data_IF_283689701314
#
_entry.id   IF_283689701314
#
_cell.length_a   1.000
_cell.length_b   1.000
_cell.length_c   1.000
_cell.angle_alpha   90.00
_cell.angle_beta   90.00
_cell.angle_gamma   90.00
#
_symmetry.space_group_name_H-M   'P 1'
#
loop_
_entity.id
_entity.type
_entity.pdbx_description
1 polymer ?
#
# COMPACT_ATOMS: atom_id res chain seq x y z
N UNK A 1 14.16 -21.42 14.52
CA UNK A 1 14.33 -21.66 12.17
C UNK A 1 13.93 -20.49 12.02
N UNK A 2 14.90 -19.10 11.30
CA UNK A 2 14.57 -17.71 10.94
C UNK A 2 14.36 -18.06 9.64
N UNK A 3 13.46 -17.46 9.35
CA UNK A 3 12.59 -18.21 7.78
C UNK A 3 13.17 -17.28 7.09
N UNK A 4 14.58 -17.10 6.54
CA UNK A 4 15.17 -16.19 5.44
C UNK A 4 14.85 -16.56 3.66
N UNK A 5 13.50 -16.88 3.91
CA UNK A 5 13.08 -17.11 2.61
C UNK A 5 12.15 -15.92 2.57
N UNK A 6 11.44 -14.86 2.95
CA UNK A 6 10.34 -14.24 3.36
C UNK A 6 10.46 -13.58 2.13
N UNK A 7 10.39 -12.44 0.88
CA UNK A 7 10.56 -12.13 0.15
C UNK A 7 9.54 -11.08 0.22
N UNK A 8 9.01 -9.96 0.93
CA UNK A 8 8.58 -8.70 0.43
C UNK A 8 8.62 -7.97 -1.06
N UNK A 9 7.37 -8.08 -1.56
CA UNK A 9 7.20 -7.11 -3.13
C UNK A 9 5.91 -5.85 -2.65
N UNK A 10 6.35 -5.07 -3.17
CA UNK A 10 6.13 -3.77 -3.30
C UNK A 10 5.74 -3.22 -4.30
N UNK A 11 4.40 -3.21 -5.19
CA UNK A 11 3.91 -2.79 -6.52
C UNK A 11 3.25 -1.36 -6.27
N UNK A 12 4.02 -0.62 -7.02
CA UNK A 12 3.44 1.31 -6.56
C UNK A 12 4.63 1.83 -6.32
N UNK A 13 6.08 0.90 -6.23
CA UNK A 13 7.35 1.42 -5.15
C UNK A 13 7.60 2.81 -5.62
N UNK A 14 7.07 3.79 -6.46
CA UNK A 14 7.47 4.92 -7.10
C UNK A 14 6.57 5.88 -6.60
N UNK A 15 5.25 5.39 -5.82
CA UNK A 15 4.68 6.14 -5.08
C UNK A 15 4.81 6.71 -3.85
N UNK A 16 4.34 7.89 -3.34
CA UNK A 16 4.56 8.18 -2.12
C UNK A 16 4.65 7.14 -0.97
N UNK A 17 3.26 6.69 -0.96
CA UNK A 17 3.43 5.45 0.54
C UNK A 17 4.80 4.18 -0.16
N UNK A 18 4.40 3.77 -1.64
CA UNK A 18 5.61 2.85 -1.86
C UNK A 18 7.29 2.88 -1.84
N UNK A 19 7.62 4.29 -1.80
CA UNK A 19 8.67 4.63 -1.38
C UNK A 19 9.01 4.31 -0.15
N UNK A 20 8.33 4.91 0.81
CA UNK A 20 8.28 4.75 2.52
C UNK A 20 8.48 2.80 2.66
N UNK A 21 7.68 2.49 1.88
CA UNK A 21 7.64 0.96 1.87
C UNK A 21 8.91 -0.20 1.62
N UNK A 22 9.27 0.29 0.40
CA UNK A 22 10.63 -0.02 0.02
C UNK A 22 11.95 0.71 0.86
N UNK A 23 11.77 2.14 1.38
CA UNK A 23 13.07 2.02 2.32
C UNK A 23 13.12 1.75 4.44
N UNK A 24 11.17 1.30 4.17
CA UNK A 24 11.26 0.69 5.83
C UNK A 24 11.17 -1.21 5.88
N UNK A 25 11.34 -1.56 3.93
CA UNK A 25 11.37 -2.67 4.26
C UNK A 25 12.96 -3.28 4.24
N UNK A 26 13.70 -2.39 3.26
CA UNK A 26 15.10 -2.88 3.29
C UNK A 26 15.87 -2.90 4.82
N UNK A 27 15.45 -2.34 5.66
CA UNK A 27 15.97 -2.23 7.47
C UNK A 27 15.22 -4.19 7.55
N UNK A 28 14.81 -4.21 7.09
CA UNK A 28 14.09 -5.52 8.32
C UNK A 28 14.26 -6.72 7.03
N UNK A 29 14.38 -6.67 5.89
CA UNK A 29 14.67 -7.78 4.88
C UNK A 29 15.73 -7.92 3.94
N UNK A 30 16.64 -8.66 3.66
CA UNK A 30 17.79 -8.84 3.02
C UNK A 30 17.38 -8.58 1.31
N UNK A 31 16.36 -8.78 0.98
CA UNK A 31 16.27 -8.60 -0.34
C UNK A 31 14.51 -8.02 -0.49
N UNK A 32 13.93 -7.49 -1.23
CA UNK A 32 12.86 -6.34 -1.24
C UNK A 32 12.73 -6.91 -3.02
N UNK A 33 11.52 -6.93 -3.69
CA UNK A 33 10.85 -6.69 -4.96
C UNK A 33 10.24 -5.35 -4.73
N UNK A 34 10.53 -4.52 -5.77
CA UNK A 34 10.28 -3.42 -6.49
C UNK A 34 9.84 -3.27 -7.33
N UNK A 35 8.35 -3.81 -8.24
CA UNK A 35 7.33 -3.45 -9.29
C UNK A 35 7.74 -2.34 -9.53
N UNK A 36 7.34 -1.86 -10.67
CA UNK A 36 7.65 -0.58 -11.84
C UNK A 36 6.92 -0.62 -13.01
N UNK A 37 6.94 0.45 -13.33
CA UNK A 37 6.33 0.25 -14.95
C UNK A 37 7.89 0.79 -15.82
N UNK A 38 8.79 1.77 -15.61
CA UNK A 38 9.92 2.08 -15.84
C UNK A 38 11.07 1.54 -14.53
N UNK A 39 12.05 0.97 -15.39
CA UNK A 39 14.07 0.80 -14.64
C UNK A 39 13.54 1.97 -13.93
N UNK A 40 13.70 1.86 -12.86
CA UNK A 40 14.63 2.56 -11.27
C UNK A 40 15.69 2.05 -11.27
N UNK A 41 16.76 3.39 -11.12
CA UNK A 41 18.18 2.76 -10.12
C UNK A 41 18.21 3.05 -8.70
N UNK A 42 17.91 2.00 -8.08
CA UNK A 42 17.88 2.05 -6.20
C UNK A 42 19.82 1.79 -6.13
N UNK A 43 20.08 2.51 -5.04
CA UNK A 43 21.38 2.74 -4.82
C UNK A 43 21.49 1.47 -3.76
N UNK A 44 19.91 0.77 -2.98
CA UNK A 44 20.72 -0.29 -2.28
C UNK A 44 20.58 -1.12 -3.28
N UNK A 45 21.51 -2.56 -2.74
CA UNK A 45 21.72 -3.90 -3.50
C UNK A 45 20.42 -4.56 -2.93
N UNK A 46 19.91 -4.73 -1.72
CA UNK A 46 18.78 -5.21 -1.14
C UNK A 46 17.51 -4.38 -2.39
N UNK A 47 17.21 -4.04 -3.31
CA UNK A 47 16.44 -4.07 -3.66
C UNK A 47 16.81 -4.37 -5.11
N UNK A 48 15.89 -5.50 -5.32
CA UNK A 48 15.57 -5.90 -7.08
C UNK A 48 14.45 -5.47 -7.65
N UNK A 49 14.91 -4.46 -8.63
CA UNK A 49 13.73 -3.89 -9.15
C UNK A 49 13.29 -4.90 -10.96
N UNK A 50 11.69 -5.08 -10.60
CA UNK A 50 11.24 -5.84 -11.87
C UNK A 50 10.30 -4.55 -12.67
N UNK A 51 10.72 -4.73 -13.92
CA UNK A 51 9.64 -4.11 -14.59
C UNK A 51 9.03 -4.75 -15.39
N UNK A 52 7.56 -4.12 -14.88
CA UNK A 52 6.47 -5.13 -15.75
C UNK A 52 5.57 -4.32 -16.29
N UNK A 53 4.76 -5.08 -17.32
CA UNK A 53 3.67 -4.26 -18.28
C UNK A 53 2.32 -4.79 -17.31
N UNK A 54 1.52 -3.60 -16.26
CA UNK A 54 0.41 -4.06 -15.92
C UNK A 54 -0.60 -4.99 -17.19
N UNK A 55 -0.68 -4.62 -17.96
CA UNK A 55 -1.93 -4.72 -19.15
C UNK A 55 -1.41 -6.16 -19.48
N UNK A 56 -0.41 -6.98 -19.26
CA UNK A 56 0.16 -8.40 -19.21
C UNK A 56 1.03 -9.06 -17.91
N UNK A 57 -0.01 -9.34 -17.18
CA UNK A 57 0.63 -9.89 -15.99
C UNK A 57 0.22 -11.39 -16.34
N UNK A 58 -0.13 -11.82 -17.05
CA UNK A 58 -0.20 -13.54 -16.67
C UNK A 58 0.68 -14.14 -17.15
N UNK A 59 2.10 -14.06 -17.66
CA UNK A 59 3.29 -14.74 -17.86
C UNK A 59 4.72 -14.20 -16.96
N UNK A 60 4.32 -13.76 -16.68
CA UNK A 60 5.54 -13.20 -15.44
C UNK A 60 5.61 -14.22 -14.13
N UNK A 61 6.69 -14.48 -13.71
CA UNK A 61 7.25 -15.32 -12.82
C UNK A 61 7.43 -14.27 -11.53
N UNK A 62 6.70 -13.42 -11.20
CA UNK A 62 7.00 -12.22 -10.58
C UNK A 62 7.28 -12.51 -9.41
N UNK A 63 6.07 -13.36 -8.37
CA UNK A 63 5.56 -14.06 -7.19
C UNK A 63 6.88 -14.90 -6.70
N UNK A 64 7.67 -15.68 -7.44
CA UNK A 64 8.12 -16.61 -7.09
C UNK A 64 9.34 -16.22 -5.75
N UNK A 65 9.24 -17.37 -4.76
CA UNK A 65 9.64 -16.67 -3.37
C UNK A 65 9.15 -15.76 -2.23
N UNK A 66 7.80 -14.76 -3.39
CA UNK A 66 7.55 -13.92 -2.36
C UNK A 66 6.34 -14.32 -1.19
N UNK A 67 6.27 -13.48 -0.32
CA UNK A 67 5.27 -14.17 0.72
C UNK A 67 4.71 -13.11 1.27
N UNK A 68 5.03 -11.89 0.49
CA UNK A 68 4.05 -10.88 1.14
C UNK A 68 4.06 -9.37 0.32
N UNK A 69 3.14 -9.62 -0.17
CA UNK A 69 2.59 -8.23 -1.30
C UNK A 69 1.93 -7.11 -0.69
N UNK A 70 2.83 -6.09 -0.81
CA UNK A 70 2.04 -4.60 -0.67
C UNK A 70 1.87 -3.81 -2.07
N UNK A 71 0.50 -3.30 -2.45
CA UNK A 71 -0.34 -3.03 -3.07
C UNK A 71 -0.43 -1.59 -2.71
N UNK A 72 0.65 -0.38 -2.97
CA UNK A 72 0.31 0.92 -3.37
C UNK A 72 0.42 1.33 -4.38
N UNK A 73 -0.68 0.89 -5.53
CA UNK A 73 -0.64 1.35 -6.54
C UNK A 73 -1.98 2.20 -5.98
N UNK A 74 -1.84 3.52 -6.62
CA UNK A 74 -3.04 4.25 -7.19
C UNK A 74 -2.87 5.37 -7.77
N UNK A 75 -4.33 6.26 -8.54
CA UNK A 75 -3.71 7.28 -8.88
C UNK A 75 -5.14 8.65 -8.77
N UNK A 76 -5.48 9.72 -9.24
CA UNK A 76 -6.24 10.57 -9.46
C UNK A 76 -7.00 10.68 -10.53
N UNK A 77 -7.88 10.71 -11.00
CA UNK A 77 -8.65 11.01 -12.10
C UNK A 77 -7.92 12.09 -13.05
N UNK A 78 -7.91 13.02 -12.41
CA UNK A 78 -6.94 13.78 -13.25
C UNK A 78 -5.26 13.12 -13.30
N UNK A 79 -4.64 12.22 -13.42
CA UNK A 79 -3.62 11.93 -13.72
C UNK A 79 -3.93 10.67 -14.44
N UNK A 80 -5.09 10.10 -14.51
CA UNK A 80 -5.42 8.74 -15.22
C UNK A 80 -5.83 9.00 -16.50
N UNK A 81 -6.15 10.72 -16.33
CA UNK A 81 -7.05 11.64 -17.97
C UNK A 81 -8.33 10.83 -17.83
N UNK A 82 -8.94 9.77 -17.11
CA UNK A 82 -10.25 9.32 -17.73
C UNK A 82 -10.97 8.47 -16.33
N UNK A 83 -12.28 8.41 -16.40
CA UNK A 83 -12.77 7.66 -15.62
C UNK A 83 -12.57 6.30 -15.83
N UNK A 84 -12.00 5.15 -16.90
CA UNK A 84 -12.00 4.44 -17.33
C UNK A 84 -10.38 4.34 -16.96
N UNK A 85 -9.31 4.93 -17.18
CA UNK A 85 -7.81 4.88 -17.11
C UNK A 85 -7.82 4.51 -15.19
N UNK A 86 -8.91 5.16 -14.73
CA UNK A 86 -8.71 5.48 -13.16
C UNK A 86 -9.17 4.02 -12.79
N UNK A 87 -10.50 3.28 -13.11
CA UNK A 87 -10.55 2.34 -12.74
C UNK A 87 -9.80 1.27 -13.49
N UNK A 88 -9.09 1.28 -14.22
CA UNK A 88 -8.10 0.25 -14.75
C UNK A 88 -6.86 0.37 -13.94
N UNK A 89 -6.45 1.16 -13.24
CA UNK A 89 -5.29 1.17 -12.48
C UNK A 89 -5.83 0.83 -10.95
N UNK A 90 -6.77 1.48 -10.23
CA UNK A 90 -6.90 1.34 -8.85
C UNK A 90 -7.70 0.32 -8.76
N UNK A 91 -8.51 -0.42 -9.44
CA UNK A 91 -9.36 -1.72 -9.40
C UNK A 91 -8.64 -2.75 -10.29
N UNK A 92 -8.51 -3.16 -11.63
CA UNK A 92 -8.53 -4.16 -12.57
C UNK A 92 -6.64 -4.53 -12.23
N UNK A 93 -6.00 -3.33 -12.16
CA UNK A 93 -4.46 -3.86 -11.61
C UNK A 93 -3.84 -4.19 -10.62
N UNK A 94 -4.55 -3.98 -9.71
CA UNK A 94 -4.51 -4.45 -7.90
C UNK A 94 -5.11 -5.91 -7.73
N UNK A 95 -6.61 -6.08 -8.15
CA UNK A 95 -6.99 -7.38 -8.50
C UNK A 95 -6.15 -8.08 -9.35
N UNK A 96 -5.36 -8.02 -10.57
CA UNK A 96 -5.11 -8.92 -11.52
C UNK A 96 -3.49 -9.49 -10.47
N UNK A 97 -2.99 -8.06 -10.08
CA UNK A 97 -1.86 -8.59 -9.23
C UNK A 97 -2.03 -9.60 -8.18
N UNK A 98 -3.09 -9.05 -7.57
CA UNK A 98 -3.44 -10.02 -5.80
C UNK A 98 -3.74 -11.22 -6.49
N UNK A 99 -4.47 -11.58 -7.66
CA UNK A 99 -4.94 -12.83 -8.19
C UNK A 99 -3.40 -13.84 -8.75
N UNK A 100 -2.89 -13.36 -9.25
CA UNK A 100 -1.58 -13.71 -10.00
C UNK A 100 -0.55 -14.16 -8.65
N UNK A 101 -0.15 -13.27 -7.44
CA UNK A 101 0.51 -13.22 -6.57
C UNK A 101 -0.26 -14.61 -5.63
N UNK A 102 -1.31 -14.74 -5.52
CA UNK A 102 -2.16 -15.87 -4.83
C UNK A 102 -2.06 -16.92 -5.94
N UNK A 103 -2.39 -17.16 -7.01
CA UNK A 103 -1.55 -18.31 -7.53
C UNK A 103 -0.11 -19.02 -7.08
N UNK A 104 0.69 -18.32 -6.78
CA UNK A 104 1.99 -18.29 -6.90
C UNK A 104 2.23 -18.61 -5.34
N UNK A 105 1.42 -18.76 -4.56
CA UNK A 105 1.41 -18.78 -3.13
C UNK A 105 1.80 -17.49 -2.27
N UNK A 106 1.33 -16.75 -2.78
CA UNK A 106 1.85 -15.78 -1.67
C UNK A 106 0.65 -15.31 -0.82
N UNK A 107 0.68 -15.59 0.68
CA UNK A 107 -0.34 -16.23 1.40
C UNK A 107 -0.66 -14.47 2.28
N UNK A 108 0.20 -13.77 2.20
CA UNK A 108 -0.62 -12.54 2.64
C UNK A 108 -0.04 -10.87 1.83
N UNK A 109 -1.31 -9.99 1.94
CA UNK A 109 -1.43 -9.04 1.10
C UNK A 109 -1.64 -7.75 1.87
N UNK A 110 -1.63 -6.65 1.74
CA UNK A 110 -1.60 -5.53 2.26
C UNK A 110 -1.77 -4.51 0.87
N UNK A 111 -3.02 -3.70 1.43
CA UNK A 111 -3.44 -2.69 -0.01
C UNK A 111 -4.01 -1.40 0.84
N UNK A 112 -3.49 -0.57 0.14
CA UNK A 112 -3.86 0.79 0.43
C UNK A 112 -5.52 0.94 -0.36
N UNK A 113 -6.43 1.38 0.14
CA UNK A 113 -7.75 2.12 0.01
C UNK A 113 -7.93 3.70 0.11
N UNK A 114 -8.69 3.88 1.03
CA UNK A 114 -9.39 4.95 1.46
C UNK A 114 -10.53 5.01 2.24
N UNK A 115 -10.37 5.99 3.00
CA UNK A 115 -11.67 6.06 4.23
C UNK A 115 -12.98 6.45 3.10
N UNK A 116 -13.85 6.27 3.84
CA UNK A 116 -15.41 6.18 2.99
C UNK A 116 -15.62 5.42 1.82
N UNK A 117 -14.59 4.07 1.53
CA UNK A 117 -14.94 3.41 0.39
C UNK A 117 -16.42 2.69 0.69
N UNK A 118 -17.29 2.07 -0.19
CA UNK A 118 -18.27 1.87 -0.20
C UNK A 118 -18.56 1.08 -1.82
N UNK A 119 -18.46 0.33 -2.17
CA UNK A 119 -18.82 -0.45 -3.51
C UNK A 119 -20.39 -0.03 -3.78
N UNK A 120 -21.39 0.31 -3.51
CA UNK A 120 -22.36 1.22 -4.11
C UNK A 120 -22.64 2.40 -3.73
N UNK A 121 -21.37 3.08 -3.74
CA UNK A 121 -21.11 5.02 -4.08
C UNK A 121 -21.72 5.24 -5.60
N UNK A 122 -22.22 6.10 -5.48
CA UNK A 122 -22.73 6.75 -6.90
C UNK A 122 -21.91 7.87 -7.19
N UNK A 123 -20.55 8.26 -6.13
CA UNK A 123 -19.24 8.39 -6.53
C UNK A 123 -18.50 7.57 -7.04
N UNK A 124 -17.32 7.78 -8.07
CA UNK A 124 -16.29 7.22 -8.52
C UNK A 124 -15.45 6.30 -7.87
N UNK A 125 -14.93 7.49 -7.03
CA UNK A 125 -13.48 6.77 -6.29
C UNK A 125 -13.88 6.26 -5.09
N UNK A 126 -14.97 6.57 -4.37
CA UNK A 126 -15.38 5.24 -3.07
C UNK A 126 -15.97 4.35 -3.40
N UNK A 127 -16.37 4.49 -4.97
CA UNK A 127 -16.83 2.99 -5.42
C UNK A 127 -15.96 1.82 -5.89
N UNK A 128 -15.20 2.52 -6.89
CA UNK A 128 -14.23 1.82 -6.75
C UNK A 128 -13.39 1.28 -5.83
N UNK A 129 -12.63 2.21 -4.97
CA UNK A 129 -11.77 1.24 -4.04
C UNK A 129 -12.98 0.57 -3.29
N UNK A 130 -14.39 0.66 -3.11
CA UNK A 130 -15.05 -0.24 -2.43
C UNK A 130 -15.02 -1.47 -3.43
N UNK A 131 -14.83 -1.59 -4.74
CA UNK A 131 -15.09 -2.76 -5.15
C UNK A 131 -14.02 -3.58 -4.70
N UNK A 132 -12.67 -2.93 -4.96
CA UNK A 132 -11.62 -3.82 -4.80
C UNK A 132 -11.17 -4.21 -3.54
N UNK A 133 -11.29 -3.98 -2.54
CA UNK A 133 -12.13 -4.30 -1.05
C UNK A 133 -12.69 -5.13 -1.28
N UNK A 134 -14.04 -5.56 -1.74
CA UNK A 134 -15.04 -6.35 -1.92
C UNK A 134 -14.52 -7.65 -2.25
N UNK A 135 -13.79 -7.46 -3.23
CA UNK A 135 -13.41 -8.25 -5.00
C UNK A 135 -11.67 -8.95 -4.14
N UNK A 136 -11.01 -8.75 -3.53
CA UNK A 136 -10.21 -8.64 -2.53
C UNK A 136 -10.15 -9.62 -1.36
N UNK A 137 -10.99 -9.49 -0.95
CA UNK A 137 -12.03 -10.22 0.48
C UNK A 137 -12.73 -11.90 -0.14
N UNK A 138 -13.28 -11.89 -1.29
CA UNK A 138 -13.15 -13.02 -1.74
C UNK A 138 -12.11 -13.92 -1.96
N UNK A 139 -10.66 -13.46 -2.45
CA UNK A 139 -9.90 -14.31 -2.70
C UNK A 139 -8.89 -14.66 -1.21
N UNK A 140 -9.25 -15.65 -1.06
CA UNK A 140 -8.60 -16.80 0.17
C UNK A 140 -7.00 -16.50 0.27
N UNK A 141 -6.72 -15.30 0.67
CA UNK A 141 -5.53 -14.94 1.54
C UNK A 141 -5.88 -15.42 2.54
N UNK A 142 -4.86 -15.73 3.08
CA UNK A 142 -4.52 -16.39 4.98
C UNK A 142 -4.78 -14.70 5.74
N UNK A 143 -3.84 -13.62 5.10
CA UNK A 143 -4.12 -12.44 5.05
C UNK A 143 -4.31 -11.31 4.44
N UNK A 144 -5.57 -10.74 4.64
CA UNK A 144 -5.91 -9.68 4.15
C UNK A 144 -5.83 -7.82 4.45
N UNK A 145 -5.15 -7.19 4.44
CA UNK A 145 -4.53 -5.59 5.64
C UNK A 145 -5.62 -4.58 4.19
N UNK A 146 -6.48 -4.07 4.87
CA UNK A 146 -7.64 -3.18 3.55
C UNK A 146 -6.65 -1.87 4.88
N UNK A 147 -6.02 -0.73 4.09
CA UNK A 147 -5.43 0.31 4.91
C UNK A 147 -6.42 1.47 3.94
N UNK A 148 -6.95 2.11 5.39
CA UNK A 148 -8.42 3.19 4.60
C UNK A 148 -7.95 4.10 5.26
N UNK A 149 -6.51 5.23 4.80
CA UNK A 149 -6.14 6.21 5.23
C UNK A 149 -7.00 7.22 4.78
N UNK A 150 -6.94 8.40 5.99
CA UNK A 150 -7.62 9.97 5.36
C UNK A 150 -6.70 10.43 4.39
N UNK A 151 -6.41 11.90 4.35
CA UNK A 151 -5.14 12.56 3.41
C UNK A 151 -3.80 12.36 3.48
N UNK A 152 -3.43 11.65 2.89
CA UNK A 152 -2.09 11.26 2.85
C UNK A 152 -0.92 12.48 2.93
N UNK A 153 0.04 12.57 3.96
CA UNK A 153 1.11 13.85 3.41
C UNK A 153 2.01 12.89 3.42
N UNK A 154 3.28 13.68 2.93
CA UNK A 154 4.88 13.66 2.76
C UNK A 154 5.41 14.21 1.30
N UNK A 155 6.69 14.12 1.32
CA UNK A 155 7.47 14.80 0.39
C UNK A 155 7.27 13.97 -0.93
N UNK A 156 6.89 14.61 -1.88
CA UNK A 156 7.34 14.75 -3.23
C UNK A 156 8.33 15.30 -3.60
N UNK A 157 9.49 15.07 -4.00
CA UNK A 157 10.48 16.03 -4.41
C UNK A 157 10.88 16.66 -5.44
N UNK A 158 9.74 17.30 -5.50
CA UNK A 158 9.15 18.36 -6.35
C UNK A 158 9.15 19.92 -6.22
N UNK A 159 8.42 19.80 -4.35
CA UNK A 159 7.65 20.73 -4.17
C UNK A 159 7.85 21.97 -2.69
N UNK A 160 8.89 21.16 -2.17
CA UNK A 160 9.72 20.90 -0.14
C UNK A 160 8.20 22.77 0.03
N UNK A 161 7.91 23.57 -0.43
CA UNK A 161 7.65 24.68 0.24
C UNK A 161 6.03 25.10 0.22
N UNK A 162 5.55 24.21 -0.28
CA UNK A 162 3.86 24.03 -0.48
C UNK A 162 3.55 22.97 0.04
N UNK A 163 4.11 21.77 0.28
CA UNK A 163 4.27 20.89 1.64
C UNK A 163 4.07 21.36 2.81
N UNK A 164 4.89 22.21 3.22
CA UNK A 164 5.00 22.42 4.69
C UNK A 164 3.90 23.40 5.17
N UNK A 165 3.80 24.04 4.11
CA UNK A 165 2.03 24.88 4.98
C UNK A 165 1.11 24.19 4.68
N UNK A 166 0.88 23.26 3.70
CA UNK A 166 -0.78 22.32 3.29
C UNK A 166 -0.22 21.20 5.06
N UNK A 167 1.09 20.40 5.56
CA UNK A 167 1.02 20.13 6.52
C UNK A 167 0.72 20.75 7.89
N UNK A 168 0.64 21.99 7.61
CA UNK A 168 0.41 23.18 8.73
C UNK A 168 -0.92 23.14 8.95
N UNK A 169 -1.48 23.58 7.71
CA UNK A 169 -2.97 23.78 7.75
C UNK A 169 -3.55 22.38 7.92
N UNK A 170 -3.37 21.17 7.62
CA UNK A 170 -3.86 19.69 8.03
C UNK A 170 -4.09 19.60 9.73
N UNK A 171 -3.12 20.67 9.74
CA UNK A 171 -3.03 19.79 11.27
C UNK A 171 -3.92 20.30 12.08
N UNK A 172 -4.10 21.99 11.60
CA UNK A 172 -5.00 22.98 12.33
C UNK A 172 -6.74 21.80 11.91
N UNK A 173 -7.08 21.43 10.67
CA UNK A 173 -8.03 20.73 10.39
C UNK A 173 -8.25 19.65 11.25
N UNK A 174 -7.20 18.91 11.34
CA UNK A 174 -7.25 17.32 11.84
C UNK A 174 -7.55 17.55 13.49
N UNK A 175 -7.13 18.82 14.36
CA UNK A 175 -7.28 19.40 15.45
C UNK A 175 -9.23 19.09 16.04
N UNK A 176 -9.92 19.64 15.13
CA UNK A 176 -11.67 19.51 14.74
C UNK A 176 -11.64 18.25 14.21
N UNK A 177 -11.22 17.58 14.33
CA UNK A 177 -11.62 15.80 13.88
C UNK A 177 -11.42 14.89 15.08
N UNK A 178 -12.68 15.01 15.67
CA UNK A 178 -13.27 13.97 17.01
C UNK A 178 -13.92 12.40 16.74
N UNK A 179 -13.98 12.02 18.14
CA UNK A 179 -14.55 11.00 17.89
C UNK A 179 -15.19 10.43 16.38
N UNK A 180 -16.20 10.20 15.63
CA UNK A 180 -16.57 9.23 14.20
C UNK A 180 -15.60 9.73 13.03
N UNK A 181 -15.37 11.22 13.26
CA UNK A 181 -14.64 11.95 12.45
C UNK A 181 -12.80 11.79 12.53
N UNK A 182 -12.53 10.98 13.29
CA UNK A 182 -10.71 10.90 13.50
C UNK A 182 -10.51 9.95 11.87
N UNK A 183 -10.97 9.24 11.48
CA UNK A 183 -11.11 8.20 10.55
C UNK A 183 -10.18 9.14 9.33
N UNK A 184 -10.78 10.53 9.17
CA UNK A 184 -10.42 11.57 8.12
C UNK A 184 -9.00 12.07 8.23
N UNK A 185 -8.93 12.31 9.39
CA UNK A 185 -7.18 12.46 10.08
C UNK A 185 -6.47 12.52 9.01
N UNK A 186 -5.51 13.44 8.29
CA UNK A 186 -3.85 13.28 8.18
C UNK A 186 -3.30 12.46 8.51
N UNK A 187 -2.43 11.52 7.48
CA UNK A 187 -1.54 10.84 7.89
C UNK A 187 -0.08 10.40 7.43
N UNK A 188 1.02 10.50 7.69
CA UNK A 188 2.34 10.55 7.14
C UNK A 188 2.24 9.08 6.15
N UNK A 189 3.22 9.19 4.84
CA UNK A 189 3.09 8.05 4.28
C UNK A 189 3.71 7.21 4.54
N UNK A 190 4.67 7.70 5.47
CA UNK A 190 5.95 6.56 6.28
C UNK A 190 5.41 6.14 7.32
N UNK A 191 4.19 6.90 8.04
CA UNK A 191 3.62 5.70 8.82
C UNK A 191 2.78 4.49 8.65
N UNK A 192 1.61 5.24 7.19
CA UNK A 192 1.39 4.53 6.57
C UNK A 192 2.27 2.95 6.11
N UNK A 193 3.16 3.48 5.74
CA UNK A 193 4.14 2.11 5.41
C UNK A 193 4.61 1.27 6.94
N UNK A 194 4.74 1.91 7.90
CA UNK A 194 5.42 1.20 8.99
C UNK A 194 3.93 0.30 9.36
N UNK A 195 2.53 1.44 9.21
CA UNK A 195 1.17 0.34 10.12
C UNK A 195 1.16 -0.67 8.88
N UNK A 196 1.22 -1.10 7.44
CA UNK A 196 1.06 -1.98 6.70
C UNK A 196 2.11 -3.11 6.79
N UNK A 197 3.33 -2.57 7.26
CA UNK A 197 4.52 -3.54 7.76
C UNK A 197 4.11 -4.09 8.74
N UNK A 198 3.88 -3.71 9.76
CA UNK A 198 3.31 -4.10 11.14
C UNK A 198 2.68 -4.86 11.58
N UNK A 199 1.75 -4.60 10.91
CA UNK A 199 0.49 -5.75 10.78
C UNK A 199 0.26 -6.36 9.69
N UNK A 200 0.93 -6.48 8.51
CA UNK A 200 1.28 -7.98 7.71
C UNK A 200 2.38 -9.09 8.71
N UNK A 201 2.63 -8.41 9.25
CA UNK A 201 3.71 -9.64 9.81
C UNK A 201 3.59 -9.81 11.04
N UNK A 202 2.61 -8.84 12.06
CA UNK A 202 2.31 -9.27 13.44
C UNK A 202 0.44 -10.05 13.59
N UNK A 203 -0.84 -9.52 12.49
CA UNK A 203 -1.45 -10.09 12.67
C UNK A 203 -2.03 -11.32 12.38
N UNK A 204 -3.40 -11.54 13.28
CA UNK A 204 -3.61 -12.84 12.83
C UNK A 204 -4.02 -12.90 11.59
N UNK A 205 -4.54 -14.25 11.48
CA UNK A 205 -5.09 -14.32 9.66
C UNK A 205 -6.73 -13.54 9.56
N UNK A 206 -6.90 -13.75 8.71
CA UNK A 206 -8.23 -13.36 8.12
C UNK A 206 -8.34 -11.60 7.51
N UNK A 207 -9.16 -11.21 7.33
CA UNK A 207 -9.61 -9.79 6.75
C UNK A 207 -9.50 -8.59 7.78
N UNK A 208 -9.07 -7.60 7.87
CA UNK A 208 -8.62 -6.56 8.81
C UNK A 208 -8.78 -5.10 7.61
N UNK A 209 -9.26 -4.51 8.42
CA UNK A 209 -9.52 -3.18 8.04
C UNK A 209 -8.68 -2.23 8.91
N UNK A 210 -7.80 -1.23 8.41
CA UNK A 210 -7.33 -0.27 9.20
C UNK A 210 -7.71 0.75 9.06
N UNK A 211 -8.48 2.14 9.60
CA UNK A 211 -8.52 3.45 9.56
C UNK A 211 -7.68 4.16 10.65
N UNK A 212 -7.65 5.26 10.85
CA UNK A 212 -6.53 6.33 11.38
C UNK A 212 -5.79 5.70 12.63
N UNK A 213 -6.67 5.39 13.61
CA UNK A 213 -5.92 4.97 15.15
C UNK A 213 -5.52 3.79 15.14
N UNK A 214 -5.99 2.51 14.27
CA UNK A 214 -5.06 1.69 14.10
C UNK A 214 -3.92 1.89 13.57
N UNK A 215 -3.92 2.35 12.18
CA UNK A 215 -2.89 2.96 11.44
C UNK A 215 -1.94 3.73 12.27
N UNK A 216 -1.93 4.35 12.93
CA UNK A 216 -1.33 5.10 14.29
C UNK A 216 -0.81 4.23 15.06
N UNK A 217 -1.50 3.43 15.69
CA UNK A 217 -0.92 2.50 16.57
C UNK A 217 0.20 1.45 16.12
N UNK A 218 -0.45 1.17 14.67
CA UNK A 218 0.22 -0.18 14.34
C UNK A 218 1.84 0.54 13.99
N UNK A 219 2.33 1.97 13.28
CA UNK A 219 3.47 2.54 12.71
C UNK A 219 4.06 2.39 14.02
N UNK A 220 3.36 3.37 15.38
CA UNK A 220 4.37 3.20 16.86
C UNK A 220 4.91 1.85 17.04
N UNK A 221 4.18 0.68 16.78
CA UNK A 221 4.85 -0.77 16.90
C UNK A 221 5.88 -1.04 16.04
N UNK A 222 6.34 -0.38 15.03
CA UNK A 222 7.33 -1.20 13.75
C UNK A 222 8.27 -0.89 14.45
N UNK A 223 8.83 -0.14 15.54
CA UNK A 223 9.64 -0.09 16.11
C UNK A 223 10.36 -1.80 16.57
N UNK A 224 9.47 -2.21 17.00
CA UNK A 224 9.42 -3.79 17.85
C UNK A 224 9.90 -4.90 16.98
N UNK A 225 10.02 -4.59 15.79
CA UNK A 225 9.90 -5.55 14.96
C UNK A 225 11.37 -5.35 14.03
N UNK A 226 11.99 -6.58 14.64
CA UNK A 226 13.60 -7.24 14.40
C UNK A 226 13.78 -7.51 13.07
N UNK A 227 15.39 -7.03 12.53
CA UNK A 227 15.47 -7.96 11.03
C UNK A 227 15.22 -9.36 10.97
N UNK A 228 15.14 -9.29 9.86
CA UNK A 228 14.93 -10.73 9.78
C UNK A 228 16.46 -11.43 8.79
N UNK A 229 16.97 -12.03 10.03
CA UNK A 229 18.39 -12.40 9.24
C UNK A 229 18.22 -13.67 8.49
#
# INVERSE_FOLDING_TARGET
MTDNKKIPCVAGATGLVGFCLVDNLIKLYPKVISLTRKKVDYTSKKIHNIVINYDDLKNENIFQNVNHLYIALGTTRKKAGSAKNFIKVDYHYCLDLAKNALKNGVEKISIISSVGSNPNSSLLYPRTKGLIERDLSKLNFSHLSIIRPGLILGERNERRITEKIAIYLFTVIDYFLFGNFRKYKSILANDISKAMIYHLIKAEEGVHVLEYDRLILNSKNFITLNPVN
#
